data_IF_259643398991
#
_entry.id   IF_259643398991
#
_cell.length_a   1.000
_cell.length_b   1.000
_cell.length_c   1.000
_cell.angle_alpha   90.00
_cell.angle_beta   90.00
_cell.angle_gamma   90.00
#
_symmetry.space_group_name_H-M   'P 1'
#
loop_
_entity.id
_entity.type
_entity.pdbx_description
1 polymer ?
#
# COMPACT_ATOMS: atom_id res chain seq x y z
N UNK A 1 -9.17 -16.90 -13.22
CA UNK A 1 -9.44 -16.29 -11.64
C UNK A 1 -10.37 -16.76 -11.03
N UNK A 2 -10.44 -18.52 -10.46
CA UNK A 2 -11.48 -18.71 -9.73
C UNK A 2 -11.72 -17.87 -7.99
N UNK A 3 -12.69 -17.28 -8.25
CA UNK A 3 -12.89 -16.97 -7.16
C UNK A 3 -13.90 -17.62 -6.37
N UNK A 4 -13.04 -17.94 -4.80
CA UNK A 4 -13.14 -19.00 -3.80
C UNK A 4 -14.26 -18.42 -2.93
N UNK A 5 -15.64 -18.53 -2.69
CA UNK A 5 -16.42 -17.71 -1.36
C UNK A 5 -15.31 -18.32 -0.31
N UNK A 6 -15.02 -17.44 0.86
CA UNK A 6 -14.90 -17.62 1.92
C UNK A 6 -15.51 -17.85 3.02
N UNK A 7 -15.57 -18.95 4.01
CA UNK A 7 -16.33 -18.93 5.41
C UNK A 7 -16.24 -18.10 6.58
N UNK A 8 -17.14 -17.48 6.87
CA UNK A 8 -16.42 -16.46 8.58
C UNK A 8 -15.89 -17.22 9.03
N UNK A 9 -16.29 -17.90 9.84
CA UNK A 9 -15.51 -19.13 10.82
C UNK A 9 -13.64 -19.24 10.69
N UNK A 10 -13.52 -19.24 9.48
CA UNK A 10 -12.37 -19.81 8.89
C UNK A 10 -11.12 -18.73 8.64
N UNK A 11 -12.11 -17.43 8.52
CA UNK A 11 -11.16 -15.75 8.89
C UNK A 11 -11.24 -15.14 9.97
N UNK A 12 -12.31 -15.33 10.85
CA UNK A 12 -12.07 -14.37 12.10
C UNK A 12 -11.24 -15.03 12.80
N UNK A 13 -10.53 -13.13 13.10
CA UNK A 13 -9.11 -13.29 13.93
C UNK A 13 -7.90 -13.37 13.27
N UNK A 14 -7.87 -14.08 11.63
CA UNK A 14 -7.32 -14.00 11.27
C UNK A 14 -6.09 -12.44 11.08
N UNK A 15 -5.00 -12.35 10.92
CA UNK A 15 -4.67 -11.29 11.06
C UNK A 15 -3.93 -11.24 8.87
N UNK A 16 -3.98 -10.17 7.83
CA UNK A 16 -3.51 -10.80 6.43
C UNK A 16 -2.37 -9.54 6.53
N UNK A 17 -1.53 -10.00 5.84
CA UNK A 17 -0.44 -8.82 5.33
C UNK A 17 -0.83 -8.46 3.98
N UNK A 18 -1.08 -7.19 3.46
CA UNK A 18 -0.98 -6.46 2.49
C UNK A 18 0.47 -5.92 1.81
N UNK A 19 0.85 -6.28 0.95
CA UNK A 19 1.98 -5.35 0.94
C UNK A 19 1.36 -4.08 -0.15
N UNK A 20 1.65 -3.39 0.19
CA UNK A 20 1.69 -1.92 -1.51
C UNK A 20 2.72 -1.71 -2.01
N UNK A 21 2.79 -2.18 -3.31
CA UNK A 21 4.11 -1.81 -3.79
C UNK A 21 3.69 -0.73 -4.93
N UNK A 22 4.86 0.31 -4.72
CA UNK A 22 4.97 1.98 -5.40
C UNK A 22 6.19 1.64 -6.33
N UNK A 23 6.21 1.69 -7.44
CA UNK A 23 7.45 1.92 -8.30
C UNK A 23 7.64 3.45 -8.44
N UNK A 24 6.82 4.71 -8.08
CA UNK A 24 6.86 6.15 -7.76
C UNK A 24 6.32 6.63 -6.71
N UNK A 25 6.68 8.02 -6.22
CA UNK A 25 6.44 8.79 -5.28
C UNK A 25 6.51 10.28 -5.88
N UNK A 26 5.75 11.34 -5.05
CA UNK A 26 5.71 12.28 -5.37
C UNK A 26 6.42 12.86 -4.74
N UNK A 27 7.68 14.20 -5.46
CA UNK A 27 8.34 14.93 -4.39
C UNK A 27 7.99 15.81 -4.62
N UNK A 28 7.65 16.96 -3.58
CA UNK A 28 7.46 18.49 -3.21
C UNK A 28 8.92 19.19 -2.40
N UNK A 29 9.66 19.74 -3.00
CA UNK A 29 10.92 20.85 -2.53
C UNK A 29 10.47 22.08 -3.13
N UNK A 30 11.02 22.96 -1.73
CA UNK A 30 11.43 24.13 -2.25
C UNK A 30 12.09 24.57 -3.35
N UNK A 31 11.86 25.30 -4.10
CA UNK A 31 12.60 25.82 -5.02
C UNK A 31 12.64 27.27 -5.45
N UNK A 32 13.59 28.04 -4.63
CA UNK A 32 13.40 29.75 -4.46
C UNK A 32 12.17 30.07 -3.75
N UNK A 33 11.27 30.98 -4.11
CA UNK A 33 10.09 31.29 -4.14
C UNK A 33 8.82 30.77 -4.36
N UNK A 34 9.18 29.44 -4.39
CA UNK A 34 8.14 28.53 -5.89
C UNK A 34 8.33 27.21 -4.76
N UNK A 35 6.98 25.93 -5.40
CA UNK A 35 7.59 24.75 -5.20
C UNK A 35 8.02 23.87 -6.18
N UNK A 36 8.87 22.66 -6.49
CA UNK A 36 9.25 21.97 -7.53
C UNK A 36 8.52 20.28 -7.25
N UNK A 37 7.90 20.50 -8.19
CA UNK A 37 7.00 18.92 -7.96
C UNK A 37 7.32 18.25 -9.22
N UNK A 38 7.83 16.79 -8.37
CA UNK A 38 8.43 15.48 -9.53
C UNK A 38 8.09 14.49 -8.85
N UNK A 39 7.57 13.29 -10.23
CA UNK A 39 7.71 12.29 -10.30
C UNK A 39 8.57 11.50 -10.08
N UNK A 40 9.14 10.77 -8.68
CA UNK A 40 10.58 9.89 -8.60
C UNK A 40 10.00 8.29 -9.28
N UNK A 41 10.69 8.22 -10.13
CA UNK A 41 10.11 6.64 -9.93
C UNK A 41 11.96 5.50 -9.74
N UNK A 42 11.38 4.98 -8.56
CA UNK A 42 12.40 4.16 -7.93
C UNK A 42 12.68 3.11 -8.10
N UNK A 43 13.77 2.03 -8.32
CA UNK A 43 14.52 1.02 -8.92
C UNK A 43 14.21 -0.06 -8.26
N UNK A 44 13.87 -0.05 -6.66
CA UNK A 44 13.30 -0.99 -5.77
C UNK A 44 11.77 -0.12 -5.56
N UNK A 45 10.72 -1.29 -5.62
CA UNK A 45 9.51 -0.78 -4.91
C UNK A 45 9.56 -0.72 -3.53
N UNK A 46 8.81 1.33 -3.40
CA UNK A 46 8.42 1.15 -2.02
C UNK A 46 7.20 0.05 -1.69
N UNK A 47 7.83 -0.64 -0.28
CA UNK A 47 7.00 -1.57 0.14
C UNK A 47 5.96 -0.68 2.01
N UNK A 48 4.61 -0.67 1.42
CA UNK A 48 4.28 -0.78 3.06
C UNK A 48 3.48 -1.95 3.12
N UNK A 49 3.72 -2.15 4.24
CA UNK A 49 3.22 -3.59 4.88
C UNK A 49 2.18 -2.75 5.63
N UNK A 50 1.23 -3.65 5.58
CA UNK A 50 -0.30 -3.53 5.96
C UNK A 50 -0.85 -4.86 6.59
N UNK A 51 -0.84 -4.73 7.84
CA UNK A 51 -1.55 -5.53 8.98
C UNK A 51 -2.61 -5.28 9.09
N UNK A 52 -3.43 -5.50 8.71
CA UNK A 52 -5.46 -5.36 8.86
C UNK A 52 -6.14 -6.49 9.46
N UNK A 53 -6.95 -6.72 10.36
CA UNK A 53 -7.69 -7.68 10.69
C UNK A 53 -8.77 -7.93 9.65
N UNK A 54 -9.19 -8.75 9.09
CA UNK A 54 -9.53 -8.77 7.58
C UNK A 54 -11.26 -8.79 8.09
N UNK A 55 -11.76 -8.49 9.03
CA UNK A 55 -13.11 -7.91 9.78
C UNK A 55 -13.29 -7.71 10.82
N UNK A 56 -12.07 -6.23 10.82
CA UNK A 56 -12.59 -5.72 11.78
C UNK A 56 -13.76 -4.76 11.59
N UNK A 57 -15.07 -4.56 12.85
CA UNK A 57 -15.57 -3.48 12.85
C UNK A 57 -15.94 -2.13 12.12
#
# INVERSE_FOLDING_TARGET
MIIKQLEYNDCKGKKYKAKILSNEYLTIEPEGDSFDIKWIKVKEPLVKELEDDMLSE
#
